data_IF_914070687073
#
_entry.id   IF_914070687073
#
_cell.length_a   1.000
_cell.length_b   1.000
_cell.length_c   1.000
_cell.angle_alpha   90.00
_cell.angle_beta   90.00
_cell.angle_gamma   90.00
#
_symmetry.space_group_name_H-M   'P 1'
#
loop_
_entity.id
_entity.type
_entity.pdbx_description
1 polymer ?
#
# COMPACT_ATOMS: atom_id res chain seq x y z
N UNK A 1 12.33 -6.66 8.21
CA UNK A 1 10.41 -6.70 7.06
C UNK A 1 10.06 -8.16 6.65
N UNK A 2 10.47 -8.94 7.10
CA UNK A 2 10.54 -10.40 6.80
C UNK A 2 8.71 -10.95 6.58
N UNK A 3 8.51 -10.91 7.63
CA UNK A 3 6.83 -11.21 7.89
C UNK A 3 5.68 -10.12 7.32
N UNK A 4 5.83 -9.13 6.74
CA UNK A 4 4.61 -8.10 7.09
C UNK A 4 4.57 -8.10 5.42
N UNK A 5 3.13 -8.41 5.42
CA UNK A 5 2.09 -8.34 4.18
C UNK A 5 1.89 -6.92 3.78
N UNK A 6 2.66 -6.52 1.95
CA UNK A 6 2.37 -5.41 1.68
C UNK A 6 0.82 -5.59 1.16
N UNK A 7 0.16 -4.33 1.66
CA UNK A 7 -1.53 -4.36 1.14
C UNK A 7 -1.70 -4.14 0.07
N UNK A 8 -0.82 -3.41 -0.79
CA UNK A 8 -0.78 -3.36 -1.96
C UNK A 8 -0.72 -4.62 -3.62
N UNK A 9 -0.06 -5.36 -2.63
CA UNK A 9 -0.06 -6.61 -3.55
C UNK A 9 -1.32 -7.58 -2.90
N UNK A 10 -1.91 -7.66 -2.45
CA UNK A 10 -3.10 -8.08 -2.06
C UNK A 10 -4.85 -7.79 -2.99
N UNK A 11 -5.29 -8.54 -3.65
CA UNK A 11 -6.72 -8.24 -4.41
C UNK A 11 -7.75 -8.57 -3.13
N UNK A 12 -8.92 -8.02 -3.52
CA UNK A 12 -9.92 -7.77 -2.54
C UNK A 12 -10.11 -9.08 -1.61
N UNK A 13 -9.99 -10.26 -2.09
CA UNK A 13 -10.30 -11.68 -2.27
C UNK A 13 -9.62 -12.00 -1.33
N UNK A 14 -7.85 -11.51 -1.63
CA UNK A 14 -6.62 -12.30 -0.78
C UNK A 14 -6.68 -11.80 0.72
N UNK A 15 -6.85 -9.88 0.38
CA UNK A 15 -6.81 -9.19 1.68
C UNK A 15 -8.24 -9.53 2.61
N UNK A 16 -9.66 -9.96 2.10
CA UNK A 16 -10.38 -10.49 2.91
C UNK A 16 -10.00 -11.81 3.80
N UNK A 17 -9.80 -12.49 3.03
CA UNK A 17 -8.89 -14.06 3.70
C UNK A 17 -8.00 -13.89 4.87
N UNK A 18 -6.71 -12.41 4.27
CA UNK A 18 -5.80 -12.58 5.25
C UNK A 18 -6.22 -11.71 6.60
N UNK A 19 -7.40 -10.60 6.36
CA UNK A 19 -8.07 -10.30 7.79
C UNK A 19 -8.90 -11.41 7.97
N UNK A 20 -9.58 -12.30 7.71
CA UNK A 20 -10.11 -13.28 7.97
C UNK A 20 -8.63 -14.21 9.28
N UNK A 21 -7.98 -14.73 8.22
CA UNK A 21 -7.25 -15.19 8.99
C UNK A 21 -6.64 -15.29 10.72
N UNK A 22 -6.87 -13.09 10.56
CA UNK A 22 -6.07 -12.70 11.69
C UNK A 22 -6.86 -12.37 13.09
N UNK A 23 -8.68 -12.78 12.38
CA UNK A 23 -10.18 -12.52 12.97
C UNK A 23 -10.23 -10.96 13.09
N UNK A 24 -9.89 -10.24 11.84
CA UNK A 24 -11.31 -8.87 11.69
C UNK A 24 -11.85 -9.49 10.74
N UNK A 25 -13.00 -8.75 10.67
CA UNK A 25 -14.29 -9.00 10.23
C UNK A 25 -14.33 -8.81 9.05
N UNK A 26 -14.62 -9.67 8.03
CA UNK A 26 -14.73 -9.43 6.32
C UNK A 26 -15.23 -8.43 5.71
N UNK A 27 -16.18 -7.38 6.17
CA UNK A 27 -16.84 -6.08 6.17
C UNK A 27 -15.53 -5.05 5.76
N UNK A 28 -13.88 -5.02 6.91
CA UNK A 28 -13.34 -4.44 6.74
C UNK A 28 -12.70 -4.39 5.96
N UNK A 29 -12.36 -5.30 4.93
CA UNK A 29 -11.41 -5.41 3.64
C UNK A 29 -12.04 -4.63 2.94
N UNK A 30 -13.31 -4.53 2.33
CA UNK A 30 -13.98 -3.20 1.93
C UNK A 30 -13.51 -1.96 2.03
N UNK A 31 -13.06 -1.45 3.57
CA UNK A 31 -12.73 -0.28 3.56
C UNK A 31 -11.44 0.32 3.46
N UNK A 32 -10.53 -1.16 3.80
CA UNK A 32 -9.23 -0.78 3.53
C UNK A 32 -9.03 -1.12 2.36
N UNK A 33 -9.54 -1.80 1.47
CA UNK A 33 -9.35 -1.91 -0.10
C UNK A 33 -9.73 -0.67 -0.40
N UNK A 34 -10.82 0.38 -0.16
CA UNK A 34 -10.80 0.93 -0.54
C UNK A 34 -10.14 2.75 -0.36
N UNK A 35 -9.33 2.62 0.57
CA UNK A 35 -8.26 3.43 1.24
C UNK A 35 -7.33 3.33 0.50
N UNK A 36 -6.87 1.95 0.49
CA UNK A 36 -5.53 1.64 -0.74
C UNK A 36 -5.67 2.25 -2.21
N UNK A 37 -7.05 1.91 -2.94
CA UNK A 37 -7.08 2.51 -4.12
C UNK A 37 -7.38 4.48 -4.30
N UNK A 38 -7.28 4.77 -3.37
CA UNK A 38 -7.11 6.46 -3.08
C UNK A 38 -5.94 6.68 -2.71
N UNK A 39 -4.82 5.74 -3.06
CA UNK A 39 -3.26 5.66 -2.78
C UNK A 39 -3.04 6.47 -1.51
N UNK A 40 -3.30 6.30 -0.17
CA UNK A 40 -2.93 6.30 1.14
C UNK A 40 -1.46 5.55 1.41
N UNK A 41 -0.62 6.40 1.99
CA UNK A 41 1.08 5.65 2.03
C UNK A 41 0.73 5.63 3.69
N UNK A 42 0.06 5.68 4.57
CA UNK A 42 0.29 5.64 6.09
C UNK A 42 -1.48 5.07 6.49
N UNK A 43 -1.69 3.74 7.25
CA UNK A 43 -2.61 2.96 7.53
C UNK A 43 -3.13 4.22 8.90
N UNK A 44 -2.61 5.26 9.19
CA UNK A 44 -2.82 5.94 10.50
C UNK A 44 -4.51 6.87 9.62
N UNK A 45 -4.13 7.12 8.56
CA UNK A 45 -4.96 8.07 7.51
C UNK A 45 -6.40 7.50 7.38
N UNK A 46 -6.30 6.33 7.48
CA UNK A 46 -7.35 4.94 7.89
C UNK A 46 -8.95 5.75 9.08
N UNK A 47 -9.35 6.76 9.01
CA UNK A 47 -10.00 7.22 10.06
C UNK A 47 -11.23 6.77 10.19
N UNK A 48 -12.06 6.02 9.74
CA UNK A 48 -13.22 4.91 10.06
C UNK A 48 -13.20 3.69 10.06
N UNK A 49 -11.81 3.20 10.51
CA UNK A 49 -10.93 2.33 11.67
C UNK A 49 -10.87 2.47 12.76
N UNK A 50 -11.10 1.57 13.58
CA UNK A 50 -10.87 1.69 14.89
C UNK A 50 -9.16 2.04 15.19
N UNK A 51 -8.72 2.79 15.94
CA UNK A 51 -7.33 2.67 16.78
C UNK A 51 -6.83 1.17 16.69
N UNK A 52 -7.62 0.17 17.41
CA UNK A 52 -6.92 -0.85 18.09
C UNK A 52 -6.75 -2.04 16.65
N UNK A 53 -7.69 -1.42 15.68
CA UNK A 53 -7.64 -1.96 14.01
C UNK A 53 -5.98 -1.27 13.56
N UNK A 54 -6.30 -0.76 13.37
CA UNK A 54 -5.21 0.43 12.94
C UNK A 54 -3.59 -0.14 13.25
N UNK A 55 -3.31 0.21 14.86
CA UNK A 55 -2.15 -0.67 15.23
C UNK A 55 -1.94 -2.09 14.56
N UNK A 56 -3.14 -2.83 15.18
CA UNK A 56 -2.87 -4.68 14.62
C UNK A 56 -2.27 -4.30 12.83
N UNK A 57 -3.16 -3.67 12.22
CA UNK A 57 -2.76 -3.61 10.68
C UNK A 57 -0.77 -3.27 10.71
N UNK A 58 -0.67 -2.53 11.16
CA UNK A 58 1.11 -1.67 11.13
C UNK A 58 1.57 -3.08 11.76
N UNK A 59 1.33 -4.13 13.11
CA UNK A 59 2.24 -5.31 13.07
C UNK A 59 2.32 -5.78 12.16
N UNK A 60 1.35 -6.33 11.24
CA UNK A 60 1.19 -7.53 10.36
C UNK A 60 1.25 -6.95 8.94
N UNK A 61 1.29 -5.90 8.64
CA UNK A 61 1.09 -5.39 6.87
C UNK A 61 1.61 -3.90 7.05
N UNK A 62 2.00 -3.37 5.62
CA UNK A 62 2.52 -2.18 5.50
C UNK A 62 2.02 -1.95 4.26
N UNK A 63 2.20 -0.60 3.48
CA UNK A 63 1.92 0.18 2.53
C UNK A 63 2.70 0.50 2.26
N UNK A 64 4.00 -0.50 1.14
CA UNK A 64 4.20 -0.07 0.27
C UNK A 64 5.07 0.98 -0.84
N UNK A 65 5.93 1.70 -1.03
CA UNK A 65 5.93 2.86 -1.64
C UNK A 65 6.58 2.86 -3.08
N UNK A 66 6.27 3.65 -3.74
CA UNK A 66 7.20 3.73 -5.18
C UNK A 66 7.94 5.10 -4.65
N UNK A 67 9.00 5.54 -5.29
CA UNK A 67 10.14 6.94 -4.92
C UNK A 67 10.38 6.52 -6.16
N UNK A 68 10.18 8.25 -6.63
CA UNK A 68 11.19 8.89 -7.74
C UNK A 68 12.21 9.31 -7.40
N UNK A 69 13.30 8.48 -8.26
CA UNK A 69 14.51 8.65 -7.73
C UNK A 69 14.83 9.62 -9.18
N UNK A 70 14.64 9.94 -10.46
CA UNK A 70 14.58 11.02 -11.06
C UNK A 70 13.74 11.23 -12.21
N UNK A 71 13.83 12.22 -12.56
CA UNK A 71 12.25 12.75 -13.68
C UNK A 71 13.56 13.65 -14.64
N UNK A 72 13.28 12.66 -15.97
CA UNK A 72 13.68 13.66 -17.13
C UNK A 72 12.98 13.48 -17.85
N UNK A 73 12.98 15.21 -18.03
CA UNK A 73 12.07 16.02 -19.17
C UNK A 73 12.59 16.10 -20.04
N UNK A 74 12.19 16.30 -21.40
CA UNK A 74 12.69 15.92 -22.69
C UNK A 74 12.48 17.58 -23.04
N UNK A 75 13.38 18.23 -24.21
CA UNK A 75 13.74 19.51 -24.02
C UNK A 75 12.68 19.70 -25.58
N UNK A 76 12.15 18.49 -26.11
CA UNK A 76 12.13 18.48 -27.52
C UNK A 76 10.50 18.66 -27.75
N UNK A 77 10.19 17.59 -26.88
CA UNK A 77 8.55 17.22 -26.41
C UNK A 77 7.89 17.54 -25.32
N UNK A 78 6.88 17.03 -25.38
CA UNK A 78 5.98 16.65 -24.03
C UNK A 78 6.75 15.19 -23.24
N UNK A 79 7.31 14.52 -23.92
CA UNK A 79 8.12 12.83 -23.28
C UNK A 79 8.29 13.45 -21.69
N UNK A 80 8.12 12.95 -20.97
CA UNK A 80 8.68 12.24 -19.66
C UNK A 80 8.70 11.23 -19.28
N UNK A 81 10.10 10.89 -18.70
CA UNK A 81 10.51 9.48 -18.08
C UNK A 81 11.11 9.46 -16.81
N UNK A 82 10.06 8.86 -15.89
CA UNK A 82 10.60 8.80 -14.64
C UNK A 82 11.45 7.41 -14.09
N UNK A 83 12.25 7.12 -13.73
CA UNK A 83 13.12 6.39 -12.76
C UNK A 83 12.60 6.17 -11.53
N UNK A 84 11.90 4.81 -11.22
CA UNK A 84 11.28 4.60 -10.09
C UNK A 84 12.50 3.54 -9.29
N UNK A 85 12.71 4.00 -8.27
CA UNK A 85 13.14 3.27 -7.03
C UNK A 85 12.09 2.03 -6.37
N UNK A 86 12.57 1.06 -6.12
CA UNK A 86 11.73 -0.19 -5.70
C UNK A 86 12.14 -0.40 -4.52
N UNK A 87 11.73 -1.10 -3.61
CA UNK A 87 12.11 -1.69 -2.40
C UNK A 87 13.27 -2.24 -1.80
N UNK A 88 13.30 -3.45 -3.15
CA UNK A 88 15.01 -3.52 -3.41
C UNK A 88 16.30 -3.23 -3.27
N UNK A 89 16.15 -1.57 -4.01
CA UNK A 89 16.81 -0.71 -3.91
C UNK A 89 17.36 -0.56 -5.80
N UNK A 90 16.33 -2.03 -6.49
CA UNK A 90 16.84 -1.48 -8.38
C UNK A 90 15.79 0.07 -8.58
N UNK A 91 16.46 0.24 -9.59
CA UNK A 91 16.25 1.35 -10.42
C UNK A 91 15.03 1.03 -11.70
N UNK A 92 13.80 1.63 -12.50
CA UNK A 92 13.39 1.30 -13.33
C UNK A 92 12.88 2.18 -13.94
#
# INVERSE_FOLDING_TARGET
MEDKVNLLDLTLEELTNFLNDVGVEKFRAKQIFQWIGKGIKDIDAMTNLSKVLRDKLKEISYIGSLNIADKLVSSRDDTVKYLLRLEDGNIV
#
